data_IF_975737079510
#
_entry.id   IF_975737079510
#
_cell.length_a   1.000
_cell.length_b   1.000
_cell.length_c   1.000
_cell.angle_alpha   90.00
_cell.angle_beta   90.00
_cell.angle_gamma   90.00
#
_symmetry.space_group_name_H-M   'P 1'
#
loop_
_entity.id
_entity.type
_entity.pdbx_description
1 polymer ?
#
# COMPACT_ATOMS: atom_id res chain seq x y z
N UNK A 1 28.23 -14.05 -15.04
CA UNK A 1 27.60 -13.66 -13.95
C UNK A 1 26.79 -12.20 -13.52
N UNK A 2 27.88 -11.37 -13.92
CA UNK A 2 27.59 -9.46 -14.78
C UNK A 2 26.44 -9.60 -15.37
N UNK A 3 26.29 -10.60 -16.27
CA UNK A 3 25.20 -10.30 -17.09
C UNK A 3 24.09 -11.02 -17.03
N UNK A 4 23.81 -11.99 -16.10
CA UNK A 4 22.96 -12.72 -15.16
C UNK A 4 22.46 -11.39 -14.69
N UNK A 5 23.30 -10.73 -13.74
CA UNK A 5 23.00 -9.77 -12.68
C UNK A 5 22.06 -9.01 -13.08
N UNK A 6 22.70 -8.42 -14.29
CA UNK A 6 22.26 -7.53 -15.18
C UNK A 6 21.01 -7.61 -15.60
N UNK A 7 21.09 -8.71 -16.45
CA UNK A 7 19.73 -9.18 -16.78
C UNK A 7 18.64 -9.36 -16.08
N UNK A 8 18.91 -10.27 -14.71
CA UNK A 8 17.76 -9.82 -13.82
C UNK A 8 17.11 -8.75 -13.16
N UNK A 9 18.29 -7.78 -13.19
CA UNK A 9 18.07 -6.30 -12.77
C UNK A 9 17.47 -5.81 -13.85
N UNK A 10 17.87 -5.68 -14.86
CA UNK A 10 17.11 -5.57 -15.87
C UNK A 10 15.75 -6.31 -16.39
N UNK A 11 15.12 -7.33 -16.30
CA UNK A 11 14.22 -7.89 -16.28
C UNK A 11 13.42 -7.12 -15.01
N UNK A 12 13.93 -6.99 -13.98
CA UNK A 12 13.12 -6.48 -12.35
C UNK A 12 13.35 -5.03 -13.06
N UNK A 13 14.10 -4.05 -13.98
CA UNK A 13 13.92 -2.93 -14.10
C UNK A 13 12.86 -2.96 -15.39
N UNK A 14 12.63 -4.15 -15.69
CA UNK A 14 11.64 -3.90 -17.33
C UNK A 14 9.89 -4.00 -16.23
N UNK A 15 9.79 -4.50 -15.29
CA UNK A 15 9.17 -5.15 -14.56
C UNK A 15 8.70 -3.64 -13.75
N UNK A 16 9.37 -3.11 -12.96
CA UNK A 16 9.35 -2.30 -12.17
C UNK A 16 9.55 -1.15 -12.73
N UNK A 17 10.15 -0.76 -13.86
CA UNK A 17 9.90 0.49 -14.61
C UNK A 17 8.75 1.31 -14.38
N UNK A 18 7.28 0.60 -14.37
CA UNK A 18 6.62 1.75 -13.73
C UNK A 18 6.92 1.90 -12.58
N UNK A 19 7.35 0.94 -11.45
CA UNK A 19 7.42 0.75 -10.72
C UNK A 19 8.75 1.71 -10.19
N UNK A 20 9.52 1.75 -10.75
CA UNK A 20 10.82 2.57 -10.74
C UNK A 20 10.89 3.56 -10.39
N UNK A 21 10.29 4.27 -11.03
CA UNK A 21 10.00 5.98 -11.10
C UNK A 21 9.65 5.86 -9.43
N UNK A 22 8.22 4.81 -8.99
CA UNK A 22 7.46 4.71 -7.98
C UNK A 22 9.11 4.30 -7.07
N UNK A 23 9.73 3.50 -7.02
CA UNK A 23 10.94 3.40 -6.42
C UNK A 23 11.93 4.16 -6.43
N UNK A 24 12.16 5.30 -7.21
CA UNK A 24 12.84 6.43 -6.69
C UNK A 24 12.58 7.06 -6.15
N UNK A 25 11.25 7.54 -5.94
CA UNK A 25 10.89 8.40 -5.02
C UNK A 25 10.74 7.46 -3.36
N UNK A 26 10.69 6.19 -3.61
CA UNK A 26 10.63 5.33 -2.79
C UNK A 26 11.87 5.39 -1.79
N UNK A 27 13.09 5.29 -2.62
CA UNK A 27 14.31 5.39 -2.54
C UNK A 27 14.80 6.49 -1.68
N UNK A 28 13.98 7.70 -2.41
CA UNK A 28 15.15 8.50 -2.13
C UNK A 28 14.09 9.08 0.07
N UNK A 29 12.78 8.12 -0.41
CA UNK A 29 12.16 8.09 0.60
C UNK A 29 13.11 7.17 1.73
N UNK A 30 12.92 6.31 1.35
CA UNK A 30 13.81 5.03 1.93
C UNK A 30 15.07 5.30 2.72
N UNK A 31 15.50 6.24 1.75
CA UNK A 31 17.04 6.69 2.36
C UNK A 31 16.91 7.69 3.59
N UNK A 32 16.17 8.64 3.14
CA UNK A 32 15.87 9.35 4.31
C UNK A 32 15.19 8.60 5.74
N UNK A 33 14.67 8.25 5.51
CA UNK A 33 14.05 7.22 6.39
C UNK A 33 14.21 5.76 6.78
N UNK A 34 15.74 5.46 6.22
CA UNK A 34 16.48 4.42 6.19
C UNK A 34 17.03 3.90 7.90
N UNK A 35 16.84 5.21 8.77
CA UNK A 35 16.99 4.50 9.90
C UNK A 35 15.94 4.90 10.86
N UNK A 36 14.67 4.73 10.41
CA UNK A 36 13.77 5.42 10.98
C UNK A 36 12.59 5.19 10.26
N UNK A 37 12.65 3.69 9.66
CA UNK A 37 11.52 3.14 9.21
C UNK A 37 10.41 2.94 10.38
N UNK A 38 9.30 2.89 10.13
CA UNK A 38 8.46 2.77 11.58
C UNK A 38 8.20 1.38 11.37
N UNK A 39 7.84 0.96 12.90
CA UNK A 39 7.28 -0.70 12.80
C UNK A 39 5.82 -0.51 13.14
N UNK A 40 5.10 0.57 12.58
CA UNK A 40 3.39 0.81 12.83
C UNK A 40 3.70 2.08 11.88
N UNK A 41 2.07 1.78 10.83
CA UNK A 41 1.45 2.99 10.56
C UNK A 41 -0.06 2.95 10.51
N UNK A 42 -0.89 4.00 10.30
CA UNK A 42 -2.25 3.84 10.76
C UNK A 42 -2.65 4.89 9.32
N UNK A 43 -3.73 4.27 8.65
CA UNK A 43 -4.52 4.85 7.74
C UNK A 43 -5.77 4.73 8.13
N UNK A 44 -6.38 5.78 7.52
CA UNK A 44 -7.92 6.53 7.78
C UNK A 44 -8.47 6.60 5.94
N UNK A 45 -9.60 6.27 5.87
CA UNK A 45 -10.22 6.38 4.86
C UNK A 45 -10.73 8.07 4.90
N UNK A 46 -10.35 8.78 3.78
CA UNK A 46 -11.22 10.11 4.14
C UNK A 46 -12.17 10.18 4.14
N UNK A 47 -13.14 11.48 4.86
CA UNK A 47 -14.36 11.70 4.74
C UNK A 47 -14.95 11.82 3.40
N UNK A 48 -16.38 11.04 3.31
CA UNK A 48 -16.47 10.90 1.73
C UNK A 48 -15.99 10.21 0.96
N UNK A 49 -15.01 9.41 0.80
CA UNK A 49 -14.48 8.61 -0.01
C UNK A 49 -14.97 7.46 -0.46
N UNK A 50 -16.58 7.03 0.32
CA UNK A 50 -17.06 6.22 -0.70
C UNK A 50 -17.90 6.96 -1.94
N UNK A 51 -17.60 7.69 -2.36
CA UNK A 51 -17.79 8.36 -3.40
C UNK A 51 -16.85 8.89 -4.30
N UNK A 52 -16.73 8.52 -5.57
CA UNK A 52 -15.84 8.95 -6.39
C UNK A 52 -15.43 10.37 -6.42
N UNK A 53 -14.50 11.12 -6.43
CA UNK A 53 -13.53 12.66 -6.26
C UNK A 53 -12.27 12.80 -5.65
N UNK A 54 -12.16 11.42 -4.84
CA UNK A 54 -11.13 11.33 -3.55
C UNK A 54 -9.83 11.47 -4.12
N UNK A 55 -9.93 10.74 -5.73
CA UNK A 55 -8.64 10.07 -6.20
C UNK A 55 -7.84 11.03 -6.15
N UNK A 56 -6.49 10.89 -6.25
CA UNK A 56 -5.69 9.89 -5.84
C UNK A 56 -5.39 9.73 -4.12
N UNK A 57 -6.45 10.45 -3.60
CA UNK A 57 -6.03 10.20 -1.74
C UNK A 57 -7.49 9.70 -1.41
N UNK A 58 -8.06 8.72 -1.20
CA UNK A 58 -8.86 8.13 -0.81
C UNK A 58 -8.71 7.91 0.83
N UNK A 59 -7.25 7.25 0.83
CA UNK A 59 -6.49 7.02 1.87
C UNK A 59 -6.03 8.09 2.52
N UNK A 60 -5.80 8.24 3.68
CA UNK A 60 -4.60 9.41 3.82
C UNK A 60 -3.85 8.10 5.26
N UNK A 61 -2.38 8.76 4.93
CA UNK A 61 -1.67 8.87 3.90
C UNK A 61 -2.51 7.84 3.06
N UNK A 62 -1.94 7.76 1.57
CA UNK A 62 -2.17 6.98 0.91
C UNK A 62 -1.48 6.02 0.19
N UNK A 63 0.02 6.70 0.68
CA UNK A 63 1.13 5.80 0.62
C UNK A 63 1.85 5.78 2.38
N UNK A 64 2.17 4.90 2.58
CA UNK A 64 2.85 4.32 4.12
C UNK A 64 4.25 3.59 3.69
N UNK A 65 5.02 3.70 4.43
CA UNK A 65 6.03 3.03 4.66
C UNK A 65 6.02 2.39 6.01
N UNK A 66 6.84 1.13 6.43
CA UNK A 66 7.20 0.47 7.04
C UNK A 66 8.41 -0.17 6.86
N UNK A 67 9.09 -1.06 8.34
CA UNK A 67 10.22 -1.81 8.47
C UNK A 67 9.32 -3.09 8.11
N UNK A 68 10.28 -4.16 7.75
CA UNK A 68 9.62 -5.64 7.69
C UNK A 68 9.27 -6.06 9.13
N UNK A 69 8.46 -6.91 8.77
CA UNK A 69 7.93 -7.44 10.43
C UNK A 69 6.81 -6.46 11.22
N UNK A 70 6.88 -4.87 10.50
CA UNK A 70 5.64 -3.75 11.07
C UNK A 70 4.61 -4.40 10.59
N UNK A 71 3.33 -3.41 11.14
CA UNK A 71 2.00 -3.50 10.87
C UNK A 71 1.29 -1.99 10.93
N UNK A 72 0.67 -2.40 9.86
CA UNK A 72 -0.10 -1.19 9.48
C UNK A 72 -1.78 -1.18 9.96
N UNK A 73 -2.23 -0.52 10.67
CA UNK A 73 -3.37 -0.36 10.79
C UNK A 73 -4.32 0.77 10.26
N UNK A 74 -5.76 -0.34 9.74
CA UNK A 74 -6.63 0.96 9.07
C UNK A 74 -7.64 1.19 10.07
N UNK A 75 -8.28 2.23 10.51
CA UNK A 75 -9.24 3.13 11.06
C UNK A 75 -10.40 3.60 10.04
N UNK A 76 -11.34 2.86 10.32
CA UNK A 76 -12.43 3.45 9.53
C UNK A 76 -13.34 4.70 10.15
N UNK A 77 -12.84 5.95 10.50
CA UNK A 77 -13.49 6.70 10.65
C UNK A 77 -14.37 7.25 9.75
N UNK A 78 -14.83 7.08 8.19
CA UNK A 78 -16.11 7.21 7.46
C UNK A 78 -17.28 6.97 8.13
N UNK A 79 -18.09 7.01 7.62
CA UNK A 79 -19.37 6.87 7.81
C UNK A 79 -20.46 6.18 7.03
N UNK A 80 -18.88 5.45 5.91
CA UNK A 80 -19.58 4.34 5.09
C UNK A 80 -18.61 2.91 5.72
N UNK A 81 -18.93 2.06 5.48
CA UNK A 81 -18.14 0.60 5.49
C UNK A 81 -17.13 0.80 4.26
N UNK A 82 -15.90 -0.12 4.85
CA UNK A 82 -15.04 0.16 3.49
C UNK A 82 -14.41 -1.33 3.94
N UNK A 83 -13.54 -1.83 2.65
CA UNK A 83 -12.37 -2.50 2.80
C UNK A 83 -11.19 -2.15 2.28
N UNK A 84 -10.31 -2.98 2.68
CA UNK A 84 -9.04 -3.07 2.83
C UNK A 84 -8.01 -3.98 2.39
N UNK A 85 -7.89 -4.19 0.88
CA UNK A 85 -7.45 -5.66 0.43
C UNK A 85 -6.47 -5.60 -0.49
N UNK A 86 -5.22 -5.83 -0.56
CA UNK A 86 -4.52 -5.92 -0.78
C UNK A 86 -4.48 -6.12 -2.62
N UNK A 87 -4.01 -5.65 -3.70
CA UNK A 87 -4.05 -6.11 -5.08
C UNK A 87 -4.47 -4.64 -5.84
N UNK A 88 -5.18 -4.52 -6.47
CA UNK A 88 -5.32 -3.44 -7.44
C UNK A 88 -7.28 -3.97 -7.80
N UNK A 89 -7.88 -2.82 -8.20
CA UNK A 89 -9.43 -2.56 -8.59
C UNK A 89 -9.81 -3.31 -10.30
N UNK A 90 -8.06 -3.21 -10.96
CA UNK A 90 -7.53 -4.06 -12.37
C UNK A 90 -7.72 -5.15 -12.73
N UNK A 91 -6.91 -6.04 -11.56
CA UNK A 91 -6.63 -7.35 -11.53
C UNK A 91 -7.31 -8.01 -9.86
N UNK A 92 -7.99 -7.03 -9.04
CA UNK A 92 -8.57 -7.81 -8.30
C UNK A 92 -8.01 -8.27 -7.12
N UNK A 93 -7.99 -8.78 -5.69
CA UNK A 93 -7.50 -9.24 -4.51
C UNK A 93 -6.38 -10.03 -4.63
N UNK A 94 -5.26 -10.12 -4.31
CA UNK A 94 -4.07 -10.86 -4.79
C UNK A 94 -3.46 -11.77 -3.68
N UNK A 95 -4.27 -11.53 -2.58
CA UNK A 95 -4.31 -13.22 -1.60
C UNK A 95 -3.38 -13.04 -0.60
N UNK A 96 -2.99 -11.55 -0.38
CA UNK A 96 -1.89 -11.06 1.05
C UNK A 96 -2.72 -10.66 2.11
N UNK A 97 -4.06 -10.08 2.06
CA UNK A 97 -4.57 -9.63 3.22
C UNK A 97 -6.11 -9.02 2.48
N UNK A 98 -6.55 -9.60 2.86
CA UNK A 98 -8.14 -9.13 3.11
C UNK A 98 -8.94 -8.31 4.43
N UNK A 99 -9.26 -7.04 4.75
CA UNK A 99 -9.62 -6.72 5.81
C UNK A 99 -11.69 -7.10 5.76
N UNK A 100 -11.78 -7.70 4.97
CA UNK A 100 -13.56 -7.75 4.98
C UNK A 100 -13.81 -6.25 4.83
N UNK A 101 -15.11 -6.35 5.24
CA UNK A 101 -15.63 -4.81 5.44
C UNK A 101 -15.37 -4.58 7.35
N UNK A 102 -14.79 -3.55 7.21
CA UNK A 102 -14.57 -2.70 8.22
C UNK A 102 -15.80 -2.05 8.58
N UNK A 103 -16.05 -1.75 9.18
CA UNK A 103 -17.58 -0.97 9.39
C UNK A 103 -16.97 0.50 10.32
N UNK A 104 -17.98 1.35 10.78
CA UNK A 104 -17.80 2.65 11.16
C UNK A 104 -17.03 2.25 12.95
N UNK A 105 -16.04 3.12 12.51
CA UNK A 105 -15.16 2.81 14.12
C UNK A 105 -14.33 1.72 14.49
N UNK A 106 -14.37 1.20 13.60
CA UNK A 106 -13.89 -0.79 13.43
C UNK A 106 -12.60 -0.02 12.79
N UNK A 107 -11.40 -0.81 12.72
CA UNK A 107 -10.23 -0.99 12.51
C UNK A 107 -9.74 -2.52 11.88
N UNK A 108 -8.46 -2.63 11.32
CA UNK A 108 -7.55 -4.30 10.62
C UNK A 108 -6.71 -3.39 10.97
N UNK A 109 -5.50 -4.49 11.15
CA UNK A 109 -4.58 -4.51 11.12
C UNK A 109 -3.94 -5.79 10.77
N UNK A 110 -2.93 -5.14 9.59
CA UNK A 110 -1.99 -6.33 9.11
C UNK A 110 -0.58 -5.97 9.11
N UNK A 111 -0.12 -7.40 9.83
CA UNK A 111 1.63 -7.65 9.80
C UNK A 111 2.18 -7.92 8.49
N UNK A 112 3.46 -7.27 8.22
CA UNK A 112 4.22 -7.51 6.53
C UNK A 112 5.52 -7.76 7.28
N UNK A 113 5.87 -8.88 7.00
CA UNK A 113 7.02 -9.38 7.25
C UNK A 113 8.10 -9.54 5.63
N UNK A 114 7.31 -9.63 4.77
CA UNK A 114 8.58 -9.55 3.81
C UNK A 114 8.32 -7.91 3.00
N UNK A 115 9.96 -7.90 2.78
CA UNK A 115 10.18 -6.06 1.99
C UNK A 115 9.58 -6.22 0.43
N UNK A 116 8.52 -5.32 0.05
CA UNK A 116 8.25 -4.81 -1.30
C UNK A 116 7.09 -3.78 -1.19
N UNK A 117 6.45 -3.71 -2.34
CA UNK A 117 5.82 -3.12 -2.23
C UNK A 117 4.17 -3.18 -2.92
N UNK A 118 3.05 -2.66 -1.78
CA UNK A 118 1.93 -3.73 -1.86
C UNK A 118 1.24 -2.76 -2.16
N UNK A 119 -0.01 -3.07 -3.32
CA UNK A 119 -0.61 -2.10 -3.46
C UNK A 119 -2.28 -2.43 -3.24
N UNK A 120 -2.96 -1.92 -2.72
CA UNK A 120 -4.45 -2.30 -1.87
C UNK A 120 -5.53 -1.26 -2.48
N UNK A 121 -6.74 -1.99 -2.29
CA UNK A 121 -7.86 -1.35 -2.95
C UNK A 121 -9.12 -1.69 -1.64
N UNK A 122 -10.58 -0.41 -1.88
CA UNK A 122 -11.52 -1.33 -1.07
C UNK A 122 -12.26 -1.58 -2.52
N UNK A 123 -12.79 -2.58 -1.94
CA UNK A 123 -13.40 -3.83 -2.75
C UNK A 123 -14.93 -3.32 -3.00
N UNK A 124 -15.60 -3.11 -2.60
CA UNK A 124 -16.75 -1.87 -2.57
C UNK A 124 -16.70 0.00 -2.84
N UNK A 125 -15.77 0.16 -3.07
CA UNK A 125 -15.18 1.42 -3.77
C UNK A 125 -13.81 1.37 -4.33
N UNK A 126 -14.11 0.77 -5.54
CA UNK A 126 -12.87 0.35 -6.26
C UNK A 126 -11.67 1.41 -6.57
N UNK A 127 -12.68 2.91 -6.55
CA UNK A 127 -11.50 3.82 -7.03
C UNK A 127 -10.55 4.27 -5.48
N UNK A 128 -10.75 3.47 -4.79
CA UNK A 128 -10.17 4.17 -3.13
C UNK A 128 -8.90 3.20 -3.76
N UNK A 129 -7.96 3.53 -3.51
CA UNK A 129 -6.14 3.05 -3.58
C UNK A 129 -5.19 3.73 -2.59
N UNK A 130 -4.38 2.56 -2.44
CA UNK A 130 -3.22 2.78 -1.62
C UNK A 130 -2.23 1.94 -1.67
N UNK A 131 -1.07 2.53 -0.99
CA UNK A 131 0.15 1.96 -0.74
C UNK A 131 0.93 1.19 0.29
N UNK A 132 1.40 0.17 0.35
CA UNK A 132 2.46 -0.01 1.82
C UNK A 132 3.42 -0.64 0.91
N UNK A 133 4.97 0.38 1.09
CA UNK A 133 5.79 0.21 1.54
C UNK A 133 6.82 -0.50 2.36
N UNK A 134 7.40 -1.85 2.61
CA UNK A 134 7.70 -2.40 3.46
C UNK A 134 9.48 -2.73 3.60
N UNK A 135 9.98 -2.04 4.39
CA UNK A 135 11.56 -1.99 3.82
C UNK A 135 12.59 -2.89 4.77
#
# INVERSE_FOLDING_TARGET
>A
AEAAAEKAAAAEAAAEKAAAEKAAAEKAAAEKAAAAAPMSAEVIPVSGSASPGCEPECYDPSTVTISAGGTVTFVNSDTAPHTVTSGNATDGPDGVWDSSLIMIDMSYSVTLDNPGTYDYFCMVHPWMQGIVIVE
#
